data_IF_941075509039
#
_entry.id   IF_941075509039
#
_cell.length_a   1.000
_cell.length_b   1.000
_cell.length_c   1.000
_cell.angle_alpha   90.00
_cell.angle_beta   90.00
_cell.angle_gamma   90.00
#
_symmetry.space_group_name_H-M   'P 1'
#
loop_
_entity.id
_entity.type
_entity.pdbx_description
1 polymer ?
#
# COMPACT_ATOMS: atom_id res chain seq x y z
N UNK A 1 1.08 10.90 -8.74
CA UNK A 1 0.76 12.10 -8.94
C UNK A 1 -1.19 12.49 -9.02
N UNK A 2 -1.92 11.42 -8.73
CA UNK A 2 -3.29 10.92 -8.92
C UNK A 2 -3.82 11.61 -7.48
N UNK A 3 -3.39 11.60 -6.52
CA UNK A 3 -4.01 11.85 -5.05
C UNK A 3 -3.65 13.27 -4.65
N UNK A 4 -2.50 13.53 -4.94
CA UNK A 4 -2.61 14.97 -4.65
C UNK A 4 -3.08 16.19 -4.82
N UNK A 5 -3.82 16.23 -5.99
CA UNK A 5 -5.39 17.10 -5.87
C UNK A 5 -5.87 16.96 -4.78
N UNK A 6 -6.71 15.38 -4.06
CA UNK A 6 -7.05 15.05 -3.21
C UNK A 6 -7.19 15.63 -1.87
N UNK A 7 -5.76 15.88 -1.58
CA UNK A 7 -4.81 16.01 -0.50
C UNK A 7 -4.84 17.79 -0.17
N UNK A 8 -4.83 18.30 -1.54
CA UNK A 8 -4.66 19.77 -1.04
C UNK A 8 -6.30 20.66 -1.52
N UNK A 9 -7.52 19.73 -1.54
CA UNK A 9 -8.45 20.10 -2.04
C UNK A 9 -9.35 21.30 -1.31
N UNK A 10 -9.89 22.01 -1.94
CA UNK A 10 -10.32 23.35 -0.41
C UNK A 10 -11.87 23.58 -1.40
N UNK A 11 -13.10 23.65 -0.57
CA UNK A 11 -14.14 23.70 -0.92
C UNK A 11 -15.20 22.70 -0.30
N UNK A 12 -16.28 22.57 -0.86
CA UNK A 12 -17.66 21.28 -0.57
C UNK A 12 -17.00 19.96 -0.72
N UNK A 13 -16.96 19.46 0.80
CA UNK A 13 -16.56 18.05 0.53
C UNK A 13 -15.42 18.08 0.49
N UNK A 14 -14.63 19.49 0.73
CA UNK A 14 -12.64 19.07 1.13
C UNK A 14 -12.35 18.16 2.09
N UNK A 15 -13.13 18.17 2.90
CA UNK A 15 -13.12 17.26 4.22
C UNK A 15 -13.07 16.27 3.90
N UNK A 16 -13.91 15.17 3.39
CA UNK A 16 -14.12 14.10 2.75
C UNK A 16 -12.52 13.28 2.17
N UNK A 17 -12.48 14.37 0.74
CA UNK A 17 -11.45 14.41 -0.31
C UNK A 17 -10.17 14.43 0.50
N UNK A 18 -9.77 15.43 1.62
CA UNK A 18 -8.47 15.53 2.38
C UNK A 18 -8.36 14.16 3.00
N UNK A 19 -9.18 13.51 3.53
CA UNK A 19 -9.28 12.24 4.52
C UNK A 19 -9.02 11.37 3.54
N UNK A 20 -9.97 10.99 2.57
CA UNK A 20 -9.55 9.37 1.41
C UNK A 20 -8.17 9.96 1.31
N UNK A 21 -7.73 11.29 0.58
CA UNK A 21 -6.47 11.79 -0.60
C UNK A 21 -5.43 11.43 0.71
N UNK A 22 -5.33 11.58 2.07
CA UNK A 22 -4.10 11.59 3.15
C UNK A 22 -4.13 9.97 3.80
N UNK A 23 -5.16 9.42 3.62
CA UNK A 23 -5.21 7.88 4.13
C UNK A 23 -4.66 7.09 2.85
N UNK A 24 -4.80 7.11 1.54
CA UNK A 24 -3.88 6.43 0.14
C UNK A 24 -3.08 7.25 0.33
N UNK A 25 -2.28 8.34 0.20
CA UNK A 25 -1.02 8.79 0.23
C UNK A 25 -0.06 8.08 0.87
N UNK A 26 -0.26 8.12 2.52
CA UNK A 26 0.39 7.56 3.57
C UNK A 26 0.03 5.66 3.03
N UNK A 27 -0.64 5.34 3.01
CA UNK A 27 -0.70 3.95 2.14
C UNK A 27 0.25 3.51 1.08
N UNK A 28 -0.02 4.28 0.08
CA UNK A 28 1.18 4.25 -0.85
C UNK A 28 2.42 3.98 -0.56
N UNK A 29 2.81 4.98 0.20
CA UNK A 29 4.27 5.52 0.56
C UNK A 29 4.44 4.23 1.34
N UNK A 30 3.50 3.72 2.55
CA UNK A 30 3.87 2.13 3.22
C UNK A 30 4.42 0.85 2.26
N UNK A 31 2.90 0.64 1.40
CA UNK A 31 3.36 -0.13 0.99
C UNK A 31 4.08 -0.36 0.06
N UNK A 32 4.72 0.57 -0.21
CA UNK A 32 5.64 0.66 -1.41
C UNK A 32 6.85 -0.02 -0.87
N UNK A 33 7.40 1.23 0.42
CA UNK A 33 8.57 0.43 1.53
C UNK A 33 8.77 -0.70 1.97
N UNK A 34 7.76 -1.17 2.55
CA UNK A 34 7.38 -2.10 2.75
C UNK A 34 7.42 -3.82 2.02
N UNK A 35 6.63 -3.29 1.04
CA UNK A 35 6.47 -4.47 -0.23
C UNK A 35 7.80 -4.94 -1.31
N UNK A 36 8.64 -3.94 -1.13
CA UNK A 36 10.02 -4.55 -1.13
C UNK A 36 10.36 -5.44 -0.63
N UNK A 37 10.26 -5.52 0.66
CA UNK A 37 11.34 -6.24 1.51
C UNK A 37 10.25 -7.72 2.18
N UNK A 38 9.01 -6.95 2.09
CA UNK A 38 7.95 -8.36 2.47
C UNK A 38 7.63 -9.61 1.32
N UNK A 39 7.99 -9.04 -0.04
CA UNK A 39 7.26 -9.80 -1.51
C UNK A 39 8.12 -11.14 -1.88
N UNK A 40 9.58 -10.68 -1.31
CA UNK A 40 10.34 -11.68 -1.86
C UNK A 40 10.42 -12.60 -0.29
N UNK A 41 10.03 -12.06 1.14
CA UNK A 41 10.19 -12.75 1.77
C UNK A 41 8.95 -14.00 2.26
N UNK A 42 7.83 -13.20 1.32
CA UNK A 42 6.23 -13.69 1.57
C UNK A 42 6.40 -15.13 0.59
N UNK A 43 7.16 -15.25 -0.27
CA UNK A 43 7.75 -16.05 -1.45
C UNK A 43 8.77 -16.94 -1.10
N UNK A 44 9.46 -16.51 -0.82
CA UNK A 44 10.19 -17.80 0.15
C UNK A 44 9.97 -18.32 1.00
N UNK A 45 8.92 -17.86 1.74
CA UNK A 45 8.18 -18.86 3.17
C UNK A 45 7.26 -19.38 2.55
N UNK A 46 6.52 -18.84 1.61
CA UNK A 46 5.07 -20.03 1.25
C UNK A 46 5.85 -20.86 0.02
N UNK A 47 6.70 -20.54 -0.92
CA UNK A 47 7.65 -21.58 -1.92
C UNK A 47 7.93 -22.87 -0.56
N UNK A 48 8.90 -22.23 0.76
CA UNK A 48 9.38 -23.40 1.50
C UNK A 48 8.66 -24.13 2.27
N UNK A 49 7.41 -23.47 2.60
CA UNK A 49 6.31 -24.07 3.51
C UNK A 49 5.58 -25.17 2.84
N UNK A 50 5.53 -24.95 1.55
CA UNK A 50 4.63 -25.67 0.76
C UNK A 50 5.41 -26.32 0.09
N UNK A 51 5.94 -26.25 -0.96
CA UNK A 51 7.00 -27.31 -1.85
C UNK A 51 7.75 -28.61 -1.00
N UNK A 52 7.79 -28.44 0.29
CA UNK A 52 8.44 -29.47 1.14
C UNK A 52 7.66 -30.73 1.52
N UNK A 53 6.02 -30.50 1.13
CA UNK A 53 5.48 -31.56 0.92
C UNK A 53 5.14 -32.54 -0.58
N UNK A 54 6.32 -31.81 -1.50
CA UNK A 54 6.31 -32.70 -2.92
C UNK A 54 7.41 -33.86 -2.97
N UNK A 55 7.99 -34.12 -1.76
CA UNK A 55 9.32 -35.53 -1.86
C UNK A 55 8.97 -36.44 -0.55
#
# INVERSE_FOLDING_TARGET
LGVMPLVISHGAGSGAQNAVGTGVMGGMLTATLLAIFFVPVFFVVVRRRFTRHAE
#
